data_IF_078847796573
#
_entry.id   IF_078847796573
#
_cell.length_a   1.000
_cell.length_b   1.000
_cell.length_c   1.000
_cell.angle_alpha   90.00
_cell.angle_beta   90.00
_cell.angle_gamma   90.00
#
_symmetry.space_group_name_H-M   'P 1'
#
loop_
_entity.id
_entity.type
_entity.pdbx_description
1 polymer ?
#
# COMPACT_ATOMS: atom_id res chain seq x y z
N UNK A 1 -13.45 -10.92 19.44
CA UNK A 1 -13.04 -10.77 18.06
C UNK A 1 -11.90 -10.29 18.15
N UNK A 2 -10.57 -11.10 18.12
CA UNK A 2 -9.19 -10.30 18.62
C UNK A 2 -8.98 -9.06 17.05
N UNK A 3 -8.46 -8.34 17.33
CA UNK A 3 -8.58 -7.22 16.74
C UNK A 3 -7.41 -7.38 15.50
N UNK A 4 -7.51 -8.24 14.56
CA UNK A 4 -6.44 -8.42 13.64
C UNK A 4 -5.52 -7.35 13.12
N UNK A 5 -5.73 -6.62 13.32
CA UNK A 5 -4.40 -4.86 13.17
C UNK A 5 -3.14 -6.08 13.03
N UNK A 6 -2.30 -5.75 11.85
CA UNK A 6 -1.21 -6.05 11.36
C UNK A 6 -0.32 -5.44 12.18
N UNK A 7 -0.46 -4.78 13.08
CA UNK A 7 0.62 -3.35 13.56
C UNK A 7 1.28 -4.38 14.78
N UNK A 8 3.16 -4.41 14.34
CA UNK A 8 4.12 -4.40 15.46
C UNK A 8 3.82 -3.31 16.47
N UNK A 9 3.30 -3.67 17.70
CA UNK A 9 3.72 -2.34 18.80
C UNK A 9 4.74 -2.69 19.10
N UNK A 10 5.78 -1.41 19.57
CA UNK A 10 7.44 -1.99 20.21
C UNK A 10 6.36 -0.97 22.05
N UNK A 11 6.69 -2.30 22.45
CA UNK A 11 6.92 -1.69 23.84
C UNK A 11 7.95 -1.12 24.32
N UNK A 12 7.85 0.41 25.05
CA UNK A 12 9.18 0.99 26.01
C UNK A 12 9.44 0.11 26.70
N UNK A 13 10.69 -0.38 27.09
CA UNK A 13 11.15 -0.98 28.49
C UNK A 13 11.09 0.06 28.85
N UNK A 14 10.54 0.13 30.49
CA UNK A 14 10.86 1.46 31.60
C UNK A 14 11.75 1.57 32.20
N UNK A 15 12.83 0.94 31.35
CA UNK A 15 14.15 1.46 32.39
C UNK A 15 15.24 2.05 31.55
N UNK A 16 14.40 2.15 30.69
CA UNK A 16 15.62 3.46 29.06
C UNK A 16 15.47 4.16 28.98
N UNK A 17 15.98 5.32 29.76
CA UNK A 17 15.53 7.01 29.43
C UNK A 17 16.58 7.35 28.39
N UNK A 18 16.95 6.38 27.68
CA UNK A 18 17.55 6.75 26.56
C UNK A 18 17.01 6.17 25.23
N UNK A 19 15.52 5.74 24.50
CA UNK A 19 14.72 5.46 23.86
C UNK A 19 14.08 6.61 23.47
N UNK A 20 14.68 7.52 22.71
CA UNK A 20 14.71 8.77 21.85
C UNK A 20 12.71 8.57 20.69
N UNK A 21 12.59 7.27 21.12
CA UNK A 21 11.50 6.80 19.71
C UNK A 21 10.17 6.68 20.80
N UNK A 22 9.50 7.65 21.61
CA UNK A 22 8.15 7.12 21.10
C UNK A 22 7.27 6.67 20.52
N UNK A 23 7.56 5.34 20.06
CA UNK A 23 6.58 4.66 19.12
C UNK A 23 5.03 5.10 19.15
N UNK A 24 4.14 5.84 18.63
CA UNK A 24 3.50 5.87 18.63
C UNK A 24 2.05 4.94 18.74
N UNK A 25 1.08 5.33 19.73
CA UNK A 25 0.10 4.41 19.95
C UNK A 25 -0.78 3.08 18.69
N UNK A 26 -0.30 3.89 17.61
CA UNK A 26 -0.96 2.90 16.03
C UNK A 26 0.16 2.34 15.80
N UNK A 27 1.58 2.55 16.46
CA UNK A 27 2.58 1.31 16.37
C UNK A 27 3.22 1.62 14.43
N UNK A 28 3.70 0.51 14.90
CA UNK A 28 4.52 0.86 13.06
C UNK A 28 3.46 -0.23 12.01
N UNK A 29 3.97 0.16 11.07
CA UNK A 29 3.36 -0.15 9.68
C UNK A 29 4.18 -0.65 8.54
N UNK A 30 4.01 -1.84 8.29
CA UNK A 30 4.95 -2.78 7.19
C UNK A 30 3.96 -2.57 6.60
N UNK A 31 4.10 -1.96 4.78
CA UNK A 31 3.88 -2.38 3.80
C UNK A 31 4.35 -2.54 2.56
N UNK A 32 3.89 -3.19 1.46
CA UNK A 32 4.30 -4.13 0.74
C UNK A 32 3.43 -3.03 -0.53
N UNK A 33 3.67 -2.43 -1.85
CA UNK A 33 3.03 -2.15 -2.92
C UNK A 33 3.79 -2.81 -3.94
N UNK A 34 2.65 -2.96 -4.82
CA UNK A 34 2.78 -3.57 -6.73
C UNK A 34 3.20 -2.26 -7.76
N UNK A 35 3.79 -1.43 -7.85
CA UNK A 35 3.64 -0.89 -9.44
C UNK A 35 4.13 -1.47 -10.60
N UNK A 36 3.02 -1.90 -11.62
CA UNK A 36 3.27 -3.32 -12.51
C UNK A 36 2.96 -1.63 -13.25
N UNK A 37 4.32 -1.59 -14.85
CA UNK A 37 4.07 -0.53 -15.61
C UNK A 37 3.99 -1.45 -16.73
N UNK A 38 2.96 -0.49 -17.53
CA UNK A 38 2.71 -0.39 -18.92
C UNK A 38 4.55 -0.77 -19.77
N UNK A 39 4.42 -1.98 -20.20
CA UNK A 39 5.23 -2.08 -21.43
C UNK A 39 5.79 -0.81 -22.64
N UNK A 40 4.22 -1.15 -22.66
CA UNK A 40 4.13 0.21 -24.01
C UNK A 40 4.21 1.60 -23.79
N UNK A 41 4.14 1.88 -22.74
CA UNK A 41 3.49 3.27 -22.07
C UNK A 41 4.15 3.44 -20.38
N UNK A 42 5.77 3.29 -20.78
CA UNK A 42 6.20 3.62 -19.22
C UNK A 42 5.95 4.57 -18.45
N UNK A 43 4.95 5.53 -18.35
CA UNK A 43 4.14 6.61 -17.92
C UNK A 43 2.86 6.04 -16.96
N UNK A 44 2.51 4.94 -17.53
CA UNK A 44 1.42 3.98 -17.06
C UNK A 44 1.63 3.05 -15.77
N UNK A 45 0.75 3.57 -14.96
CA UNK A 45 1.06 2.13 -14.40
C UNK A 45 -0.29 1.78 -13.61
N UNK A 46 -0.53 0.27 -12.95
CA UNK A 46 -1.88 -0.47 -12.77
C UNK A 46 -2.53 0.27 -11.45
N UNK A 47 -3.27 0.59 -11.28
CA UNK A 47 -4.34 1.20 -10.40
C UNK A 47 -5.34 0.41 -10.70
N UNK A 48 -6.07 0.75 -9.27
CA UNK A 48 -7.66 0.80 -9.00
C UNK A 48 -8.42 1.06 -8.32
N UNK A 49 -9.69 1.14 -8.35
CA UNK A 49 -10.24 1.41 -7.06
C UNK A 49 -11.11 0.21 -6.36
N UNK A 50 -10.76 0.18 -5.23
CA UNK A 50 -10.59 -0.33 -4.50
C UNK A 50 -12.73 -0.86 -4.35
N UNK A 51 -13.01 -2.59 -4.53
CA UNK A 51 -14.46 -3.49 -4.31
C UNK A 51 -14.82 -3.39 -2.72
N UNK A 52 -15.48 -2.04 -2.29
CA UNK A 52 -15.32 -1.96 -0.49
C UNK A 52 -16.59 -3.29 -0.34
N UNK A 53 -16.96 -4.12 -1.09
CA UNK A 53 -18.01 -5.76 -0.65
C UNK A 53 -17.02 -6.62 -0.87
N UNK A 54 -15.77 -6.26 -1.22
CA UNK A 54 -14.48 -7.38 -0.98
C UNK A 54 -14.49 -8.13 -0.34
N UNK A 55 -13.91 -9.31 0.20
CA UNK A 55 -13.50 -9.73 1.20
C UNK A 55 -12.37 -9.41 1.96
N UNK A 56 -11.64 -8.51 2.46
CA UNK A 56 -10.52 -8.25 2.42
C UNK A 56 -9.53 -8.67 3.31
N UNK A 57 -9.67 -10.12 3.89
CA UNK A 57 -9.43 -10.54 5.26
C UNK A 57 -7.77 -10.38 5.09
N UNK A 58 -7.21 -9.98 4.14
CA UNK A 58 -5.76 -10.10 4.29
C UNK A 58 -5.07 -9.11 3.64
N UNK A 59 -6.14 -7.96 3.25
CA UNK A 59 -5.57 -6.27 3.25
C UNK A 59 -5.71 -5.90 4.49
N UNK A 60 -4.93 -5.57 5.43
CA UNK A 60 -4.86 -4.89 6.73
C UNK A 60 -6.15 -4.13 7.16
N UNK A 61 -6.62 -4.79 8.21
CA UNK A 61 -7.72 -4.29 9.07
C UNK A 61 -8.94 -3.58 8.14
N UNK A 62 -9.57 -3.05 6.98
CA UNK A 62 -10.34 -2.47 6.34
C UNK A 62 -11.33 -2.94 6.91
N UNK A 63 -12.18 -1.76 7.86
CA UNK A 63 -13.55 -1.54 8.30
C UNK A 63 -14.26 -1.26 6.84
N UNK A 64 -15.24 -1.05 7.25
CA UNK A 64 -16.67 -0.71 6.08
C UNK A 64 -16.18 0.37 5.93
N UNK A 65 -15.97 1.35 7.07
CA UNK A 65 -15.58 2.94 6.76
C UNK A 65 -14.48 3.02 5.72
N UNK A 66 -13.59 2.39 6.21
CA UNK A 66 -12.01 2.87 5.53
C UNK A 66 -12.36 2.08 4.27
N UNK A 67 -12.79 1.26 4.13
CA UNK A 67 -13.29 0.56 2.51
C UNK A 67 -14.05 1.58 1.55
N UNK A 68 -15.13 2.06 2.17
CA UNK A 68 -16.01 2.90 1.21
C UNK A 68 -15.73 3.96 1.19
N UNK A 69 -14.58 4.52 2.19
CA UNK A 69 -13.34 6.13 1.86
C UNK A 69 -12.59 5.47 0.62
N UNK A 70 -11.85 4.49 0.99
CA UNK A 70 -10.70 4.31 -0.16
C UNK A 70 -11.20 3.41 -1.55
N UNK A 71 -12.56 3.12 -1.45
CA UNK A 71 -12.84 2.84 -2.87
C UNK A 71 -13.13 3.82 -3.85
N UNK A 72 -12.81 5.36 -3.14
CA UNK A 72 -13.52 6.83 -4.23
C UNK A 72 -11.75 7.03 -5.15
N UNK A 73 -10.62 6.67 -4.88
CA UNK A 73 -9.58 6.88 -5.29
C UNK A 73 -8.76 5.80 -6.06
N UNK A 74 -7.76 6.14 -6.74
CA UNK A 74 -6.86 5.02 -7.44
C UNK A 74 -5.92 5.05 -6.13
N UNK A 75 -5.78 3.23 -6.22
CA UNK A 75 -4.67 3.07 -5.36
C UNK A 75 -3.77 1.80 -5.99
N UNK A 76 -2.42 1.51 -5.44
CA UNK A 76 -1.65 0.40 -5.73
C UNK A 76 -2.28 -0.85 -4.94
N UNK A 77 -1.88 -1.70 -6.02
CA UNK A 77 -2.26 -3.11 -5.50
C UNK A 77 -1.14 -3.44 -3.93
N UNK A 78 -1.44 -3.31 -2.76
CA UNK A 78 -1.04 -3.06 -1.96
C UNK A 78 -1.63 -4.20 -0.58
N UNK A 79 -0.64 -3.93 0.26
CA UNK A 79 -0.79 -4.73 2.14
C UNK A 79 -0.16 -4.54 2.87
N UNK A 80 -0.70 -4.54 4.13
CA UNK A 80 0.46 -4.89 4.79
C UNK A 80 0.93 -6.34 5.03
N UNK A 81 2.43 -6.55 5.59
CA UNK A 81 2.77 -7.86 5.86
C UNK A 81 1.84 -8.45 6.94
N UNK A 82 1.86 -9.99 6.85
CA UNK A 82 1.56 -10.46 7.85
C UNK A 82 2.47 -11.17 8.87
N UNK A 83 2.52 -11.38 9.89
CA UNK A 83 3.26 -11.70 10.83
C UNK A 83 4.06 -13.40 10.34
N UNK A 84 5.45 -13.10 10.34
CA UNK A 84 6.18 -14.31 9.81
C UNK A 84 6.58 -14.01 8.29
N UNK A 85 5.67 -12.90 7.77
CA UNK A 85 5.81 -12.45 5.63
C UNK A 85 7.07 -11.97 5.99
N UNK A 86 7.64 -12.52 4.82
CA UNK A 86 8.64 -11.09 4.30
C UNK A 86 8.19 -10.39 3.02
N UNK A 87 8.96 -9.60 2.49
CA UNK A 87 8.36 -7.93 2.11
C UNK A 87 8.13 -8.68 0.33
N UNK A 88 9.10 -9.75 -0.21
CA UNK A 88 8.88 -11.14 -1.56
C UNK A 88 7.87 -11.13 -1.08
N UNK A 89 7.75 -12.31 -0.07
CA UNK A 89 6.19 -13.16 -0.22
C UNK A 89 4.85 -12.39 0.03
N UNK A 90 5.04 -10.89 0.92
CA UNK A 90 3.91 -10.36 0.65
C UNK A 90 3.79 -9.74 -0.49
N UNK A 91 4.42 -9.67 -1.39
CA UNK A 91 4.25 -8.86 -2.97
C UNK A 91 4.12 -9.86 -4.03
N UNK A 92 4.05 -11.31 -3.67
CA UNK A 92 3.74 -12.51 -4.30
C UNK A 92 2.07 -12.88 -4.22
N UNK A 93 2.08 -12.70 -2.42
CA UNK A 93 0.65 -12.65 -2.10
C UNK A 93 -0.67 -11.80 -2.77
N UNK A 94 0.31 -10.34 -2.66
CA UNK A 94 -0.88 -9.51 -3.10
C UNK A 94 -0.96 -8.80 -4.64
N UNK A 95 -0.05 -10.25 -5.76
CA UNK A 95 -0.31 -10.39 -6.72
C UNK A 95 -1.25 -11.39 -7.05
N UNK A 96 -0.78 -12.77 -6.11
CA UNK A 96 -2.14 -13.65 -5.97
C UNK A 96 -3.29 -13.20 -5.79
N UNK A 97 -3.40 -12.87 -4.99
CA UNK A 97 -5.10 -12.53 -3.93
C UNK A 97 -5.40 -11.48 -4.97
N UNK A 98 -4.40 -10.29 -5.28
CA UNK A 98 -5.92 -8.71 -5.48
C UNK A 98 -5.42 -8.87 -7.13
N UNK A 99 -4.38 -9.44 -8.07
CA UNK A 99 -4.64 -9.60 -9.50
C UNK A 99 -4.41 -10.95 -10.04
N UNK A 100 -4.47 -12.29 -9.61
CA UNK A 100 -4.40 -13.15 -9.80
C UNK A 100 -3.43 -13.31 -11.03
N UNK A 101 -2.12 -13.42 -10.22
CA UNK A 101 -0.78 -13.02 -11.23
C UNK A 101 0.00 -13.70 -9.92
N UNK A 102 0.94 -14.72 -11.16
CA UNK A 102 1.98 -15.18 -10.19
C UNK A 102 3.17 -14.97 -10.29
N UNK A 103 4.20 -14.29 -9.26
CA UNK A 103 5.12 -13.37 -9.59
C UNK A 103 6.18 -14.76 -9.85
N UNK A 104 7.23 -15.02 -10.41
CA UNK A 104 8.40 -15.60 -10.09
C UNK A 104 9.87 -14.96 -9.55
N UNK A 105 10.00 -13.87 -9.78
CA UNK A 105 11.24 -12.65 -10.23
C UNK A 105 10.57 -11.51 -9.51
N UNK A 106 11.28 -11.03 -8.61
CA UNK A 106 11.63 -9.71 -8.02
C UNK A 106 12.13 -9.20 -8.00
N UNK A 107 12.47 -7.77 -8.20
CA UNK A 107 13.52 -7.11 -8.46
C UNK A 107 13.60 -6.80 -6.78
N UNK A 108 14.95 -6.09 -6.73
CA UNK A 108 14.88 -5.37 -5.17
C UNK A 108 13.90 -4.07 -4.72
N UNK A 109 13.12 -4.15 -3.70
CA UNK A 109 12.28 -3.06 -2.81
C UNK A 109 12.91 -1.91 -3.18
N UNK A 110 12.03 -0.68 -3.75
CA UNK A 110 12.27 0.62 -3.13
C UNK A 110 11.85 0.86 -1.72
N UNK A 111 12.89 1.20 -0.99
CA UNK A 111 12.43 1.00 0.09
C UNK A 111 12.14 2.70 0.84
N UNK A 112 10.65 3.04 1.62
CA UNK A 112 9.91 4.20 1.98
C UNK A 112 9.91 4.18 2.92
N UNK A 113 10.17 5.14 3.82
CA UNK A 113 9.87 5.30 5.37
C UNK A 113 8.95 6.81 5.73
N UNK A 114 7.66 6.64 5.91
CA UNK A 114 6.79 7.54 6.30
C UNK A 114 6.48 7.88 7.46
N UNK A 115 6.66 9.65 8.16
CA UNK A 115 5.93 9.47 9.43
C UNK A 115 4.79 10.63 9.44
N UNK A 116 4.01 10.27 9.28
CA UNK A 116 2.81 11.07 8.84
C UNK A 116 1.43 11.56 10.22
N UNK A 117 1.41 12.91 10.34
CA UNK A 117 -0.20 12.84 11.21
C UNK A 117 -1.34 12.74 10.37
N UNK A 118 -1.68 12.28 10.19
CA UNK A 118 -2.91 11.81 9.51
C UNK A 118 -4.04 12.69 9.47
N UNK A 119 -4.67 13.52 8.62
CA UNK A 119 -5.54 14.81 8.82
C UNK A 119 -6.64 13.93 9.33
N UNK A 120 -6.77 14.89 10.64
CA UNK A 120 -8.40 14.16 11.03
C UNK A 120 -7.89 13.53 12.52
N UNK A 121 -6.60 12.80 12.63
CA UNK A 121 -6.64 12.27 13.39
C UNK A 121 -6.44 13.21 15.26
N UNK A 122 -6.99 12.31 16.13
CA UNK A 122 -6.34 13.03 16.84
C UNK A 122 -4.73 13.33 17.32
N UNK A 123 -4.47 14.58 18.30
CA UNK A 123 -3.62 15.14 18.32
C UNK A 123 -2.58 13.70 19.25
N UNK A 124 -1.55 13.35 18.67
CA UNK A 124 -1.10 12.09 19.00
C UNK A 124 -1.38 10.61 18.21
N UNK A 125 -2.11 10.50 17.59
CA UNK A 125 -1.96 9.86 16.57
C UNK A 125 -0.82 10.09 15.19
N UNK A 126 0.34 9.20 16.05
CA UNK A 126 1.02 9.75 14.79
C UNK A 126 1.68 8.23 14.32
N UNK A 127 1.49 7.70 12.83
CA UNK A 127 2.03 6.52 12.45
C UNK A 127 2.95 6.77 11.63
N UNK A 128 3.77 6.08 11.82
CA UNK A 128 4.93 5.45 10.97
C UNK A 128 4.89 4.39 9.80
N UNK A 129 5.26 4.53 8.68
CA UNK A 129 5.21 3.52 7.86
C UNK A 129 6.16 3.11 7.08
N UNK A 130 6.72 1.85 6.89
CA UNK A 130 7.72 1.50 6.51
C UNK A 130 7.04 0.50 4.87
N UNK A 131 7.64 1.25 3.83
CA UNK A 131 7.00 0.13 2.85
C UNK A 131 8.03 0.05 1.84
N UNK A 132 7.63 -1.17 1.69
CA UNK A 132 8.49 -2.18 -0.24
C UNK A 132 7.66 -1.97 -0.83
N UNK A 133 8.30 -1.05 -1.70
CA UNK A 133 7.60 -0.98 -3.08
C UNK A 133 8.21 -1.60 -4.36
N UNK A 134 7.80 -2.48 -4.89
CA UNK A 134 8.01 -3.05 -6.32
C UNK A 134 7.99 -2.84 -7.43
N UNK A 135 8.78 -2.22 -8.67
CA UNK A 135 8.66 -1.93 -9.61
C UNK A 135 8.45 -2.69 -10.39
N UNK A 136 7.49 -3.10 -11.09
CA UNK A 136 7.53 -4.74 -11.99
C UNK A 136 7.19 -4.10 -13.53
N UNK A 137 8.24 -4.18 -14.39
CA UNK A 137 8.15 -3.97 -15.82
C UNK A 137 7.69 -4.69 -16.87
N UNK A 138 7.32 -4.44 -18.17
CA UNK A 138 7.05 -5.41 -18.78
C UNK A 138 5.72 -5.75 -18.84
N UNK A 139 4.60 -5.36 -18.24
CA UNK A 139 3.49 -5.91 -18.51
C UNK A 139 2.46 -5.17 -19.91
N UNK A 140 2.21 -5.58 -20.68
CA UNK A 140 1.88 -5.52 -22.13
C UNK A 140 -0.16 -5.38 -21.95
N UNK A 141 -0.65 -5.85 -20.88
CA UNK A 141 -1.96 -6.16 -20.73
C UNK A 141 -2.12 -5.98 -19.72
N UNK A 142 -4.09 -5.41 -19.42
CA UNK A 142 -3.85 -5.49 -17.81
C UNK A 142 -4.50 -6.83 -17.49
N UNK A 143 -4.19 -6.82 -16.42
CA UNK A 143 -4.88 -8.36 -15.86
C UNK A 143 -6.09 -8.46 -15.18
N UNK A 144 -6.76 -9.75 -15.74
CA UNK A 144 -7.83 -10.14 -15.88
C UNK A 144 -8.67 -9.29 -14.56
N UNK A 145 -9.87 -9.02 -14.86
CA UNK A 145 -10.72 -8.02 -13.79
C UNK A 145 -10.63 -9.37 -12.50
N UNK A 146 -10.27 -8.50 -11.55
CA UNK A 146 -10.75 -9.20 -10.33
C UNK A 146 -11.03 -8.55 -9.23
N UNK A 147 -12.20 -9.65 -8.27
CA UNK A 147 -13.03 -9.26 -7.23
C UNK A 147 -12.74 -7.94 -6.60
N UNK A 148 -11.24 -7.96 -6.44
CA UNK A 148 -10.58 -7.12 -5.26
C UNK A 148 -11.11 -5.32 -5.99
N UNK A 149 -11.29 -5.61 -7.23
CA UNK A 149 -11.49 -4.36 -7.60
C UNK A 149 -12.81 -4.14 -8.48
N UNK A 150 -13.38 -3.19 -8.44
CA UNK A 150 -14.29 -2.33 -8.88
C UNK A 150 -13.69 -1.81 -10.46
N UNK A 151 -12.85 -1.20 -10.82
CA UNK A 151 -12.00 -1.10 -11.38
C UNK A 151 -10.62 -1.23 -11.44
N UNK A 152 -9.85 -1.35 -12.73
CA UNK A 152 -8.41 -2.27 -12.38
C UNK A 152 -7.91 -1.28 -14.09
N UNK A 153 -7.08 -0.79 -13.93
CA UNK A 153 -6.62 -0.45 -15.42
C UNK A 153 -5.07 0.24 -15.23
N UNK A 154 -4.28 0.63 -16.32
CA UNK A 154 -2.96 1.34 -16.66
C UNK A 154 -3.66 2.93 -16.64
N UNK A 155 -2.79 3.16 -15.70
CA UNK A 155 -3.46 5.07 -15.02
C UNK A 155 -2.08 5.64 -16.02
N UNK A 156 -2.84 6.78 -16.72
CA UNK A 156 -1.26 7.69 -17.10
C UNK A 156 -1.32 8.34 -15.86
N UNK A 157 0.11 8.35 -14.86
CA UNK A 157 0.44 9.14 -13.73
C UNK A 157 0.46 10.29 -13.47
N UNK A 158 1.41 10.77 -14.66
CA UNK A 158 1.42 12.20 -14.85
C UNK A 158 0.12 13.41 -15.00
N UNK A 159 -0.70 12.62 -15.70
CA UNK A 159 -1.91 13.54 -15.98
C UNK A 159 -3.18 13.18 -14.98
N UNK A 160 -3.01 12.57 -13.86
CA UNK A 160 -3.89 12.23 -13.00
C UNK A 160 -3.52 12.87 -11.93
N UNK A 161 -4.47 13.74 -11.26
CA UNK A 161 -4.18 14.69 -10.05
C UNK A 161 -4.00 14.24 -8.51
N UNK A 162 -3.17 14.78 -7.39
CA UNK A 162 -2.51 14.01 -6.28
C UNK A 162 -4.02 13.59 -5.40
N UNK A 163 -5.11 14.73 -5.53
CA UNK A 163 -6.20 14.25 -5.02
C UNK A 163 -7.00 12.82 -4.99
N UNK A 164 -6.98 12.55 -6.68
CA UNK A 164 -7.55 11.45 -6.88
C UNK A 164 -6.84 9.66 -6.34
N UNK A 165 -5.51 9.75 -5.77
CA UNK A 165 -4.87 9.18 -5.04
C UNK A 165 -5.54 9.13 -3.73
N UNK A 166 -6.08 7.61 -3.07
CA UNK A 166 -6.14 7.72 -1.64
C UNK A 166 -4.93 7.13 -1.11
N UNK A 167 -5.04 7.00 0.44
CA UNK A 167 -4.38 6.60 1.41
C UNK A 167 -2.74 7.33 1.11
N UNK A 168 -2.56 8.38 0.79
CA UNK A 168 -1.47 8.93 0.44
C UNK A 168 -0.19 8.14 -0.65
N UNK A 169 -0.98 7.75 -1.69
CA UNK A 169 -0.09 6.46 -2.42
C UNK A 169 0.50 7.04 -3.71
N UNK A 170 0.27 8.25 -4.18
CA UNK A 170 0.50 9.08 -4.61
C UNK A 170 2.20 9.32 -4.17
N UNK A 171 3.01 9.18 -2.74
CA UNK A 171 4.53 9.43 -2.77
C UNK A 171 4.85 8.44 -2.82
N UNK A 172 4.08 6.67 -3.12
CA UNK A 172 4.88 5.48 -3.42
C UNK A 172 5.43 5.76 -4.93
N UNK A 173 4.31 6.71 -6.01
CA UNK A 173 4.66 6.79 -7.11
C UNK A 173 5.73 7.78 -8.02
N UNK A 174 5.76 8.68 -6.14
CA UNK A 174 6.85 9.59 -6.70
C UNK A 174 8.29 9.20 -6.23
N UNK A 175 8.34 8.33 -5.41
CA UNK A 175 9.50 7.81 -5.05
C UNK A 175 10.02 6.55 -5.98
N UNK A 176 8.91 6.16 -6.98
CA UNK A 176 9.57 5.51 -8.07
C UNK A 176 9.95 6.07 -9.03
N UNK A 177 10.04 7.57 -9.52
CA UNK A 177 10.06 8.23 -10.30
C UNK A 177 9.28 8.96 -11.21
N UNK A 178 7.44 8.70 -10.62
CA UNK A 178 6.63 8.66 -11.60
C UNK A 178 5.78 9.66 -10.97
N UNK A 179 5.81 11.00 -10.31
CA UNK A 179 5.02 11.99 -10.18
C UNK A 179 3.53 12.35 -10.38
N UNK A 180 2.61 12.24 -9.72
CA UNK A 180 1.71 12.81 -10.07
C UNK A 180 1.23 14.27 -10.59
N UNK A 181 0.51 14.72 -11.14
CA UNK A 181 -0.40 16.16 -11.36
C UNK A 181 -0.38 16.98 -10.10
N UNK A 182 -0.70 18.10 -10.14
CA UNK A 182 -0.91 18.77 -8.91
C UNK A 182 -2.23 19.14 -8.82
#
# INVERSE_FOLDING_TARGET
MADDRKFARFRTRADDERMVFSVPEDGLCLSTFLLLRSRNYPDRVLLGHLNPDAQWAHIGALDARRAALWSKGWMLPSSQLVYYESPDESARRIAREQLGLELTELPPPLLMSDSEQRPGAAQGDLHWDIGFAYLLDGYSEEPPRHPAWTELRFVEVSKTPRREFVRSQDDVLRLAGMPCSD
#
